data_IF_845181510868
#
_entry.id   IF_845181510868
#
_cell.length_a   1.000
_cell.length_b   1.000
_cell.length_c   1.000
_cell.angle_alpha   90.00
_cell.angle_beta   90.00
_cell.angle_gamma   90.00
#
_symmetry.space_group_name_H-M   'P 1'
#
loop_
_entity.id
_entity.type
_entity.pdbx_description
1 polymer ?
#
# COMPACT_ATOMS: atom_id res chain seq x y z
N UNK A 1 -24.11 -21.60 41.28
CA UNK A 1 -23.99 -20.04 41.81
C UNK A 1 -22.65 -20.09 41.65
N UNK A 2 -21.25 -19.63 42.24
CA UNK A 2 -20.29 -19.42 42.20
C UNK A 2 -19.09 -20.03 41.25
N UNK A 3 -19.64 -21.18 40.80
CA UNK A 3 -18.33 -21.62 39.94
C UNK A 3 -19.28 -20.90 38.18
N UNK A 4 -20.68 -21.00 38.08
CA UNK A 4 -21.12 -20.98 36.85
C UNK A 4 -21.20 -19.22 36.63
N UNK A 5 -20.67 -18.31 37.39
CA UNK A 5 -20.70 -17.17 37.51
C UNK A 5 -19.04 -17.12 37.17
N UNK A 6 -18.17 -17.92 37.63
CA UNK A 6 -16.59 -17.81 37.33
C UNK A 6 -16.60 -18.41 35.65
N UNK A 7 -17.11 -19.34 35.25
CA UNK A 7 -17.45 -19.75 34.36
C UNK A 7 -18.10 -18.92 33.14
N UNK A 8 -18.90 -18.16 32.96
CA UNK A 8 -19.91 -17.44 32.48
C UNK A 8 -18.83 -16.28 32.48
N UNK A 9 -17.91 -15.65 33.21
CA UNK A 9 -17.28 -14.47 33.41
C UNK A 9 -16.21 -14.69 32.38
N UNK A 10 -15.27 -15.97 32.84
CA UNK A 10 -14.53 -16.65 31.85
C UNK A 10 -14.94 -16.14 30.33
N UNK A 11 -15.99 -16.95 30.04
CA UNK A 11 -16.40 -16.96 28.69
C UNK A 11 -16.22 -15.79 28.03
N UNK A 12 -17.09 -14.45 28.95
CA UNK A 12 -17.22 -12.92 28.33
C UNK A 12 -16.02 -12.09 28.32
N UNK A 13 -14.94 -12.60 29.13
CA UNK A 13 -13.38 -12.10 29.08
C UNK A 13 -13.24 -12.47 27.67
N UNK A 14 -13.59 -13.78 27.33
CA UNK A 14 -12.93 -14.64 25.89
C UNK A 14 -13.65 -13.74 25.16
N UNK A 15 -15.35 -13.66 24.75
CA UNK A 15 -15.50 -13.58 23.92
C UNK A 15 -15.31 -11.64 24.01
N UNK A 16 -14.56 -10.56 24.77
CA UNK A 16 -13.80 -9.37 24.34
C UNK A 16 -11.95 -9.47 24.13
N UNK A 17 -11.73 -9.98 24.50
CA UNK A 17 -10.32 -10.33 24.04
C UNK A 17 -9.80 -11.08 23.04
N UNK A 18 -10.68 -11.97 22.34
CA UNK A 18 -10.32 -12.47 21.32
C UNK A 18 -10.42 -11.49 19.87
N UNK A 19 -11.55 -10.72 19.46
CA UNK A 19 -12.09 -9.54 18.93
C UNK A 19 -10.64 -8.72 19.17
N UNK A 20 -10.13 -8.05 20.28
CA UNK A 20 -9.24 -7.33 20.76
C UNK A 20 -7.90 -7.45 20.25
N UNK A 21 -7.62 -8.99 20.70
CA UNK A 21 -6.30 -9.53 19.46
C UNK A 21 -6.62 -9.44 18.08
N UNK A 22 -7.73 -9.85 17.49
CA UNK A 22 -7.49 -9.76 16.05
C UNK A 22 -7.43 -8.47 15.41
N UNK A 23 -7.78 -7.26 16.22
CA UNK A 23 -8.31 -5.73 15.98
C UNK A 23 -6.33 -5.29 16.03
N UNK A 24 -5.20 -5.96 17.11
CA UNK A 24 -3.86 -5.79 16.96
C UNK A 24 -3.37 -6.27 15.74
N UNK A 25 -3.49 -7.57 15.47
CA UNK A 25 -2.98 -8.02 14.44
C UNK A 25 -3.13 -7.30 13.42
N UNK A 26 -4.43 -7.08 12.79
CA UNK A 26 -4.99 -6.38 11.98
C UNK A 26 -3.96 -5.44 11.43
N UNK A 27 -4.52 -4.79 12.53
CA UNK A 27 -3.41 -3.49 12.68
C UNK A 27 -2.28 -3.26 12.32
N UNK A 28 -1.24 -4.32 13.19
CA UNK A 28 0.09 -4.68 12.99
C UNK A 28 0.49 -4.90 11.73
N UNK A 29 -0.39 -5.68 10.53
CA UNK A 29 0.00 -5.81 9.72
C UNK A 29 -0.58 -4.98 8.74
N UNK A 30 -1.67 -4.61 8.81
CA UNK A 30 -1.45 -3.36 7.69
C UNK A 30 -0.53 -2.07 8.19
N UNK A 31 -0.50 -2.16 9.24
CA UNK A 31 1.07 -0.54 9.20
C UNK A 31 2.27 -1.02 9.23
N UNK A 32 3.09 -1.97 8.83
CA UNK A 32 4.40 -2.63 8.37
C UNK A 32 4.20 -2.40 7.52
N UNK A 33 5.90 -1.95 7.24
CA UNK A 33 6.19 -2.21 5.95
C UNK A 33 7.32 -3.64 6.28
N UNK A 34 7.34 -3.81 4.49
CA UNK A 34 7.77 -5.52 4.35
C UNK A 34 8.99 -5.28 3.19
N UNK A 35 9.97 -5.57 3.53
CA UNK A 35 11.28 -5.85 2.81
C UNK A 35 10.95 -6.85 1.07
N UNK A 36 11.12 -6.47 0.11
CA UNK A 36 10.69 -7.19 -0.59
C UNK A 36 11.73 -7.77 -2.18
N UNK A 37 13.32 -7.02 -1.76
CA UNK A 37 14.09 -7.10 -2.12
C UNK A 37 14.70 -6.05 -2.72
N UNK A 38 15.53 -6.04 -3.93
CA UNK A 38 16.42 -5.06 -4.47
C UNK A 38 15.71 -4.60 -5.68
N UNK A 39 15.79 -3.22 -5.69
CA UNK A 39 15.62 -2.66 -7.59
C UNK A 39 15.79 -3.55 -8.81
N UNK A 40 17.13 -3.80 -8.64
CA UNK A 40 17.46 -4.98 -9.65
C UNK A 40 16.62 -6.03 -10.08
N UNK A 41 15.93 -6.40 -8.73
CA UNK A 41 15.20 -7.97 -9.00
C UNK A 41 13.94 -7.34 -10.16
N UNK A 42 13.45 -6.16 -10.13
CA UNK A 42 12.33 -6.24 -10.91
C UNK A 42 12.64 -4.98 -12.21
N UNK A 43 11.68 -5.60 -13.63
CA UNK A 43 11.97 -4.85 -14.51
C UNK A 43 11.32 -3.71 -14.36
N UNK A 44 11.98 -2.28 -14.81
CA UNK A 44 12.03 -1.02 -14.93
C UNK A 44 11.04 -1.08 -15.83
N UNK A 45 9.80 0.12 -15.89
CA UNK A 45 9.04 0.16 -17.25
C UNK A 45 8.45 1.59 -17.14
N UNK A 46 8.52 2.33 -18.08
CA UNK A 46 7.53 3.46 -18.40
C UNK A 46 6.21 3.48 -19.14
N UNK A 47 5.88 2.30 -19.06
CA UNK A 47 4.49 1.57 -20.05
C UNK A 47 3.61 2.36 -19.01
N UNK A 48 3.70 2.44 -17.97
CA UNK A 48 1.99 2.84 -16.73
C UNK A 48 2.29 4.49 -16.15
N UNK A 49 1.09 4.89 -16.44
CA UNK A 49 1.09 6.40 -16.13
C UNK A 49 0.48 6.29 -14.50
N UNK A 50 1.39 6.58 -13.81
CA UNK A 50 1.92 6.77 -12.31
C UNK A 50 1.62 8.37 -11.81
N UNK A 51 0.86 8.36 -10.71
CA UNK A 51 0.39 10.07 -10.23
C UNK A 51 0.47 9.70 -8.74
N UNK A 52 1.30 10.07 -8.61
CA UNK A 52 0.90 10.29 -6.91
C UNK A 52 0.66 11.63 -6.44
N UNK A 53 -0.94 11.63 -6.01
CA UNK A 53 -2.04 13.30 -6.17
C UNK A 53 -1.50 13.76 -4.57
N UNK A 54 -1.22 13.11 -3.50
CA UNK A 54 -0.82 13.33 -1.83
C UNK A 54 0.08 12.64 -1.14
N UNK A 55 1.02 13.12 -0.45
CA UNK A 55 1.15 12.37 1.05
C UNK A 55 1.27 12.96 2.24
N UNK A 56 0.06 12.31 2.94
CA UNK A 56 -0.13 12.79 4.46
C UNK A 56 0.76 12.43 5.31
N UNK A 57 1.58 13.14 6.12
CA UNK A 57 2.62 12.51 7.17
C UNK A 57 1.99 12.89 8.54
N UNK A 58 1.43 12.43 9.07
CA UNK A 58 1.01 12.16 10.63
C UNK A 58 2.01 11.96 11.53
N UNK A 59 2.00 12.04 13.15
CA UNK A 59 3.39 11.75 13.66
C UNK A 59 3.04 10.59 14.06
N UNK A 60 2.20 9.83 13.57
CA UNK A 60 1.95 8.34 14.05
C UNK A 60 1.56 7.12 12.53
N UNK A 61 1.14 7.83 11.81
CA UNK A 61 0.90 7.59 10.31
C UNK A 61 1.37 7.92 9.10
N UNK A 62 1.99 7.57 8.33
CA UNK A 62 2.08 8.32 6.62
C UNK A 62 1.04 7.66 5.57
N UNK A 63 0.14 8.53 4.71
CA UNK A 63 -0.66 7.78 3.75
C UNK A 63 -0.20 8.19 2.44
N UNK A 64 -0.11 7.50 1.30
CA UNK A 64 -0.09 8.07 0.05
C UNK A 64 -1.05 7.62 -0.96
N UNK A 65 -1.56 8.87 -1.32
CA UNK A 65 -2.62 8.50 -2.54
C UNK A 65 -2.36 8.43 -4.05
N UNK A 66 -2.49 8.34 -4.74
CA UNK A 66 -2.34 8.20 -6.25
C UNK A 66 -3.01 7.39 -7.30
N UNK A 67 -2.82 7.17 -8.35
CA UNK A 67 -3.34 6.45 -9.19
C UNK A 67 -1.88 5.53 -10.31
N UNK A 68 -1.92 4.84 -10.90
CA UNK A 68 -1.59 4.00 -11.81
C UNK A 68 -2.49 2.95 -12.81
N UNK A 69 -2.24 3.75 -14.05
CA UNK A 69 -2.87 2.56 -15.11
C UNK A 69 -1.90 2.62 -16.19
N UNK A 70 -2.43 1.57 -17.42
CA UNK A 70 -1.67 1.37 -18.90
C UNK A 70 -2.82 1.95 -20.05
N UNK A 71 -2.61 3.17 -20.74
CA UNK A 71 -3.16 3.60 -21.62
C UNK A 71 -3.74 1.90 -22.42
N UNK A 72 -5.22 1.95 -23.23
CA UNK A 72 -5.35 0.61 -24.04
C UNK A 72 -5.97 -0.77 -23.35
N UNK A 73 -5.71 -0.43 -21.72
CA UNK A 73 -5.87 -1.63 -21.43
C UNK A 73 -6.50 -1.49 -20.03
N UNK A 74 -7.43 -2.33 -19.56
CA UNK A 74 -8.24 -2.36 -19.00
C UNK A 74 -7.44 -2.85 -17.26
N UNK A 75 -8.52 -2.15 -16.08
CA UNK A 75 -7.15 -2.64 -14.73
C UNK A 75 -8.00 -4.10 -13.97
N UNK A 76 -8.25 -5.14 -14.69
CA UNK A 76 -9.10 -5.97 -13.79
C UNK A 76 -8.01 -6.93 -13.47
N UNK A 77 -7.00 -7.32 -13.85
CA UNK A 77 -5.86 -8.47 -13.34
C UNK A 77 -5.31 -7.69 -13.10
N UNK A 78 -4.52 -6.59 -12.90
CA UNK A 78 -3.19 -5.53 -12.04
C UNK A 78 -3.61 -5.98 -10.71
N UNK A 79 -2.49 -6.06 -10.00
CA UNK A 79 -2.15 -6.01 -8.53
C UNK A 79 -1.35 -5.15 -8.63
N UNK A 80 -1.37 -3.92 -7.95
CA UNK A 80 -0.39 -2.95 -7.84
C UNK A 80 -0.54 -2.54 -5.85
N UNK A 81 0.95 -2.48 -6.01
CA UNK A 81 1.18 -2.19 -4.37
C UNK A 81 2.23 -1.04 -4.64
N UNK A 82 2.39 0.26 -3.54
CA UNK A 82 3.10 1.28 -3.60
C UNK A 82 3.80 0.41 -2.43
N UNK A 83 5.32 1.01 -3.21
CA UNK A 83 6.63 0.68 -2.39
C UNK A 83 7.57 2.38 -1.90
N UNK A 84 8.08 2.02 -1.21
CA UNK A 84 9.36 2.69 -1.14
C UNK A 84 11.02 2.24 -1.31
N UNK A 85 11.67 3.12 -2.23
CA UNK A 85 13.35 2.49 -2.52
C UNK A 85 14.51 3.49 -1.68
N UNK A 86 14.79 3.06 -1.31
CA UNK A 86 15.81 3.83 -0.45
C UNK A 86 16.90 3.49 -1.62
N UNK A 87 18.32 4.81 -0.85
CA UNK A 87 19.16 5.08 -1.82
C UNK A 87 19.95 4.00 -1.54
N UNK A 88 19.83 3.04 -0.98
CA UNK A 88 20.67 1.72 -0.98
C UNK A 88 19.90 1.03 -2.15
N UNK A 89 19.17 1.16 -2.65
CA UNK A 89 18.04 0.76 -3.74
C UNK A 89 17.38 -0.88 -2.88
N UNK A 90 17.00 -1.06 -1.99
CA UNK A 90 16.23 -1.80 -1.61
C UNK A 90 14.53 -1.22 -1.48
N UNK A 91 13.86 -2.11 -2.05
CA UNK A 91 12.50 -2.23 -2.37
C UNK A 91 12.17 -2.97 -1.02
N UNK A 92 10.76 -1.63 -0.62
CA UNK A 92 10.27 -1.79 0.88
C UNK A 92 8.65 -1.69 0.20
N UNK A 93 7.93 -2.75 0.65
CA UNK A 93 6.40 -3.01 0.15
C UNK A 93 5.61 -2.47 1.40
N UNK A 94 4.88 -1.17 0.56
CA UNK A 94 3.65 -1.00 2.04
C UNK A 94 2.26 -1.34 1.65
N UNK A 95 1.30 -1.75 2.29
CA UNK A 95 0.15 -2.50 2.28
C UNK A 95 -0.76 -1.59 1.59
N UNK A 96 -1.30 -1.69 0.25
CA UNK A 96 -2.15 -1.19 -0.80
C UNK A 96 -3.11 -1.40 -1.26
N UNK A 97 -4.31 -0.50 -0.98
CA UNK A 97 -5.67 -0.80 -1.66
C UNK A 97 -6.11 0.27 -2.35
N UNK A 98 -6.70 -0.55 -3.44
CA UNK A 98 -7.13 -0.37 -4.60
C UNK A 98 -8.23 0.51 -4.70
N UNK A 99 -8.29 1.91 -4.99
CA UNK A 99 -9.56 2.64 -4.63
C UNK A 99 -10.17 2.98 -6.01
N UNK A 100 -11.56 3.27 -6.35
CA UNK A 100 -12.39 3.65 -7.38
C UNK A 100 -11.93 5.27 -7.29
N UNK A 101 -11.95 5.66 -9.25
CA UNK A 101 -11.05 6.94 -9.89
C UNK A 101 -11.78 6.90 -10.83
N UNK A 102 -13.59 7.12 -10.89
CA UNK A 102 -13.94 6.97 -12.35
C UNK A 102 -13.78 8.29 -13.41
N UNK A 103 -12.30 9.42 -12.73
CA UNK A 103 -12.31 10.29 -13.73
C UNK A 103 -11.17 9.99 -14.67
N UNK A 104 -10.55 8.72 -14.19
CA UNK A 104 -9.58 8.18 -15.51
C UNK A 104 -10.14 8.16 -16.51
N UNK A 105 -11.30 7.02 -16.05
CA UNK A 105 -11.97 6.54 -17.68
C UNK A 105 -12.71 7.77 -17.83
N UNK A 106 -13.48 8.72 -17.76
CA UNK A 106 -13.64 9.86 -18.37
C UNK A 106 -12.48 10.69 -19.00
N UNK A 107 -12.01 11.04 -18.41
CA UNK A 107 -10.68 11.95 -18.68
C UNK A 107 -10.09 10.94 -20.37
N UNK A 108 -9.71 9.89 -19.90
CA UNK A 108 -8.91 9.35 -21.46
C UNK A 108 -9.87 8.82 -22.57
N UNK A 109 -11.12 8.44 -21.92
CA UNK A 109 -12.38 8.19 -23.42
C UNK A 109 -11.85 7.47 -24.38
N UNK A 110 -11.26 6.88 -24.11
CA UNK A 110 -10.75 5.64 -25.59
C UNK A 110 -11.24 3.89 -25.47
N UNK A 111 -12.20 3.87 -24.68
CA UNK A 111 -13.13 2.74 -24.19
C UNK A 111 -12.21 1.97 -23.43
N UNK A 112 -11.60 2.12 -22.66
CA UNK A 112 -11.30 1.41 -21.51
C UNK A 112 -11.26 1.70 -20.05
N UNK A 113 -11.49 0.75 -18.88
CA UNK A 113 -12.30 1.04 -18.00
C UNK A 113 -10.61 1.51 -16.87
N UNK A 114 -10.98 2.02 -16.30
CA UNK A 114 -9.83 2.69 -15.41
C UNK A 114 -10.38 3.25 -14.25
N UNK A 115 -11.09 2.78 -13.70
CA UNK A 115 -12.08 2.82 -12.61
C UNK A 115 -10.87 2.44 -11.12
N UNK A 116 -10.65 1.71 -11.41
CA UNK A 116 -9.71 0.55 -10.46
C UNK A 116 -8.54 1.21 -10.69
N UNK A 117 -7.79 2.80 -11.19
CA UNK A 117 -6.72 3.02 -11.08
C UNK A 117 -6.44 3.82 -9.86
N UNK A 118 -7.51 3.86 -9.15
CA UNK A 118 -6.35 4.33 -7.36
C UNK A 118 -5.86 3.51 -6.54
N UNK A 119 -5.42 4.12 -5.78
CA UNK A 119 -3.98 3.61 -5.06
C UNK A 119 -4.20 4.24 -3.91
N UNK A 120 -4.05 3.59 -2.40
CA UNK A 120 -3.82 4.39 -1.15
C UNK A 120 -3.22 3.37 -0.53
N UNK A 121 -1.76 3.56 -0.10
CA UNK A 121 -1.01 2.93 0.77
C UNK A 121 -0.80 3.82 2.04
N UNK A 122 -0.86 2.48 3.32
CA UNK A 122 -0.57 3.04 4.44
C UNK A 122 0.32 2.67 5.57
N UNK A 123 1.19 3.06 5.73
CA UNK A 123 2.31 2.74 7.13
C UNK A 123 2.52 3.52 8.55
N UNK A 124 2.74 2.60 9.80
CA UNK A 124 3.36 3.67 10.47
C UNK A 124 4.40 4.37 10.41
N UNK A 125 4.40 5.76 10.84
CA UNK A 125 5.27 7.13 10.24
C UNK A 125 6.77 6.48 11.15
N UNK A 126 7.15 5.41 12.01
CA UNK A 126 7.91 4.74 13.28
C UNK A 126 8.82 3.74 12.15
N UNK A 127 8.39 3.72 11.49
CA UNK A 127 8.71 2.37 9.95
C UNK A 127 9.84 3.00 8.93
N UNK A 128 9.81 4.37 8.68
CA UNK A 128 11.09 5.02 8.12
C UNK A 128 11.62 6.09 8.59
N UNK A 129 13.32 5.90 8.44
CA UNK A 129 14.52 6.68 8.66
C UNK A 129 14.27 8.12 8.36
N UNK A 130 13.71 9.19 9.23
CA UNK A 130 13.72 10.82 8.48
C UNK A 130 15.20 11.22 7.96
N UNK A 131 16.32 10.64 8.00
CA UNK A 131 17.83 10.42 7.77
C UNK A 131 17.35 10.24 6.10
N UNK A 132 16.81 9.36 5.87
CA UNK A 132 17.07 8.46 4.87
C UNK A 132 16.06 8.99 3.34
N UNK A 133 16.20 9.54 2.05
CA UNK A 133 15.44 9.79 0.88
C UNK A 133 14.85 8.84 0.72
N UNK A 134 13.29 8.25 0.58
CA UNK A 134 13.04 7.32 -0.16
C UNK A 134 11.97 7.29 -1.29
N UNK A 135 12.42 7.59 -2.13
CA UNK A 135 11.68 7.63 -3.55
C UNK A 135 10.28 6.61 -3.26
N UNK A 136 9.21 7.08 -4.00
CA UNK A 136 7.90 6.58 -3.47
C UNK A 136 7.68 5.20 -5.13
N UNK A 137 7.43 4.45 -5.37
CA UNK A 137 7.38 3.48 -6.43
C UNK A 137 5.97 3.02 -6.15
N UNK A 138 5.67 1.92 -7.57
CA UNK A 138 4.77 1.33 -7.82
C UNK A 138 5.24 0.09 -8.23
N UNK A 139 5.03 -0.89 -7.87
CA UNK A 139 5.10 -2.66 -8.55
C UNK A 139 4.11 -3.32 -8.72
N UNK A 140 3.63 -3.51 -9.64
CA UNK A 140 3.23 -3.88 -10.97
C UNK A 140 3.30 -5.46 -10.74
N UNK A 141 1.92 -6.56 -10.56
CA UNK A 141 2.33 -7.85 -10.73
C UNK A 141 1.42 -8.05 -11.98
N UNK A 142 1.34 -7.97 -13.24
CA UNK A 142 0.35 -8.35 -14.36
C UNK A 142 -0.12 -10.16 -14.35
N UNK A 143 -1.02 -10.20 -15.52
CA UNK A 143 -1.96 -11.84 -15.36
C UNK A 143 -0.61 -12.73 -15.62
N UNK A 144 0.29 -12.71 -16.70
CA UNK A 144 1.43 -13.28 -16.95
C UNK A 144 2.31 -13.67 -15.66
N UNK A 145 2.10 -13.07 -14.96
CA UNK A 145 3.16 -13.06 -13.72
C UNK A 145 4.89 -12.63 -13.98
N UNK A 146 4.89 -10.91 -14.91
CA UNK A 146 5.51 -10.66 -15.41
C UNK A 146 5.21 -9.35 -13.79
N UNK A 147 6.67 -8.92 -13.35
CA UNK A 147 6.45 -7.63 -12.14
C UNK A 147 7.38 -6.90 -12.60
N UNK A 148 6.74 -5.29 -12.66
CA UNK A 148 7.24 -4.44 -13.04
C UNK A 148 7.34 -3.34 -11.97
N UNK A 149 8.42 -2.61 -12.43
CA UNK A 149 8.50 -1.90 -11.05
C UNK A 149 8.72 -0.10 -11.49
N UNK A 150 7.72 0.76 -11.41
CA UNK A 150 7.37 2.26 -11.77
C UNK A 150 8.11 3.14 -10.54
N UNK A 151 9.00 3.85 -10.74
CA UNK A 151 9.08 4.75 -9.99
C UNK A 151 8.99 5.95 -9.99
N UNK A 152 8.57 6.89 -9.01
CA UNK A 152 8.42 8.16 -9.14
C UNK A 152 8.94 9.23 -8.52
N UNK A 153 9.23 10.50 -9.36
CA UNK A 153 9.47 11.70 -8.90
C UNK A 153 9.46 11.88 -7.26
N UNK A 154 8.66 11.45 -6.74
CA UNK A 154 8.52 11.83 -5.01
C UNK A 154 9.04 11.34 -4.59
N UNK A 155 9.47 12.14 -3.14
CA UNK A 155 10.08 11.03 -2.25
C UNK A 155 9.73 11.39 -1.31
N UNK A 156 9.84 10.70 -0.17
CA UNK A 156 9.37 11.06 1.39
C UNK A 156 10.58 10.54 2.60
N UNK A 157 10.76 11.37 3.28
CA UNK A 157 11.45 11.62 3.87
C UNK A 157 12.97 12.45 4.25
N UNK A 158 14.24 12.54 4.14
CA UNK A 158 15.11 13.56 4.54
C UNK A 158 15.07 14.53 5.33
N UNK A 159 15.82 14.95 6.06
CA UNK A 159 15.61 16.42 6.58
C UNK A 159 15.67 18.01 5.92
N UNK A 160 14.33 18.49 5.77
CA UNK A 160 14.53 19.55 5.46
C UNK A 160 15.28 20.59 6.22
#
# INVERSE_FOLDING_TARGET
>A
MKRELKVFLIFLCCCIMIPLILIILFNYDNEKLTSLGNISDYNLTNGYITIIDDVQQTKNKTTIYGCSLKLGENLDYVNKQYVLVDDENRVIGINTVVTDRTSATEYFNDGFNYDKSGLNGQFATKYINNEVNYKIGILIKEKNGATYLVISDRIIGGKN
#
